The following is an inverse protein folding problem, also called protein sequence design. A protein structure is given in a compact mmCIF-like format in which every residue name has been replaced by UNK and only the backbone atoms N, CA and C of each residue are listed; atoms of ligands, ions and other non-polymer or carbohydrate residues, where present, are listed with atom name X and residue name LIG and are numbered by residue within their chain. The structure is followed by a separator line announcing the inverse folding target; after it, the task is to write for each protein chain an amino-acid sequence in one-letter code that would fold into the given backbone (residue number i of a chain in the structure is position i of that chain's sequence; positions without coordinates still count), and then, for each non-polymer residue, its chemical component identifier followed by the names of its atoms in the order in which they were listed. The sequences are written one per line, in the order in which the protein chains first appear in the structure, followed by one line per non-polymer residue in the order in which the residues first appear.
data_IF_953664678142
#
_entry.id   IF_953664678142
#
_cell.length_a   1.000
_cell.length_b   1.000
_cell.length_c   1.000
_cell.angle_alpha   90.00
_cell.angle_beta   90.00
_cell.angle_gamma   90.00
#
_symmetry.space_group_name_H-M   'P 1'
#
loop_
_entity.id
_entity.type
_entity.pdbx_description
1 polymer ?
#
# COMPACT_ATOMS: atom_id res chain seq x y z
N UNK A 1 30.33 40.00 -12.63
CA UNK A 1 29.30 39.96 -11.52
C UNK A 1 29.00 38.88 -11.07
N UNK A 2 29.57 37.12 -11.47
CA UNK A 2 29.33 36.00 -10.87
C UNK A 2 30.45 35.64 -9.86
N UNK A 3 31.93 36.20 -10.30
CA UNK A 3 32.88 35.95 -9.06
C UNK A 3 32.57 36.34 -7.65
N UNK A 4 31.98 37.50 -7.59
CA UNK A 4 31.80 37.91 -6.64
C UNK A 4 31.03 36.81 -5.50
N UNK A 5 29.47 36.24 -5.74
CA UNK A 5 28.59 35.36 -5.90
C UNK A 5 29.36 33.84 -5.21
N UNK A 6 30.03 33.69 -6.06
CA UNK A 6 30.86 32.45 -5.84
C UNK A 6 31.98 32.13 -4.68
N UNK A 7 32.40 33.58 -4.30
CA UNK A 7 33.23 33.50 -2.97
C UNK A 7 32.63 33.82 -2.12
N UNK A 8 31.40 34.43 -1.91
CA UNK A 8 30.60 34.60 -0.31
C UNK A 8 30.38 33.58 0.22
N UNK A 9 29.07 32.70 -1.07
CA UNK A 9 28.73 31.49 -0.36
C UNK A 9 29.24 30.51 0.50
N UNK A 10 30.29 30.28 0.30
CA UNK A 10 31.02 29.20 1.09
C UNK A 10 31.93 29.81 2.03
N UNK A 11 31.81 31.35 2.23
CA UNK A 11 32.21 31.82 3.29
C UNK A 11 30.98 32.12 4.08
N UNK A 12 29.85 32.31 3.89
CA UNK A 12 28.65 32.05 4.61
C UNK A 12 28.53 31.05 5.02
N UNK A 13 28.40 30.07 4.44
CA UNK A 13 28.19 28.34 5.00
C UNK A 13 28.87 28.23 5.99
N UNK A 14 30.31 28.64 6.28
CA UNK A 14 31.15 28.30 7.11
C UNK A 14 30.98 29.35 8.67
N UNK A 15 30.25 30.37 8.07
CA UNK A 15 30.21 31.55 9.48
C UNK A 15 28.82 31.22 10.05
N UNK A 16 28.00 30.47 9.49
CA UNK A 16 26.79 29.48 9.97
C UNK A 16 26.71 28.18 9.75
N UNK A 17 27.74 27.74 9.76
CA UNK A 17 27.75 26.28 9.35
C UNK A 17 26.80 25.34 10.36
N UNK A 18 26.70 25.74 11.82
CA UNK A 18 25.69 25.25 12.59
C UNK A 18 24.29 25.12 11.80
N UNK A 19 23.72 25.73 11.58
CA UNK A 19 22.48 26.06 11.04
C UNK A 19 22.56 25.45 9.78
N UNK A 20 23.35 25.65 9.00
CA UNK A 20 23.65 25.02 7.92
C UNK A 20 23.29 23.07 8.28
N UNK A 21 24.54 22.84 9.40
CA UNK A 21 24.37 21.05 9.58
C UNK A 21 22.55 20.85 10.37
N UNK A 22 22.21 21.88 11.23
CA UNK A 22 21.15 21.28 11.41
C UNK A 22 20.03 21.25 10.31
N UNK A 23 20.31 21.94 9.74
CA UNK A 23 19.21 22.18 8.32
C UNK A 23 19.32 20.71 7.39
N UNK A 24 20.44 20.33 7.46
CA UNK A 24 20.70 19.12 6.89
C UNK A 24 20.32 17.81 7.67
N UNK A 25 20.36 17.97 8.53
CA UNK A 25 20.10 17.27 9.50
C UNK A 25 18.20 16.84 9.41
N UNK A 26 17.80 17.84 9.68
CA UNK A 26 16.41 17.77 9.39
C UNK A 26 16.02 17.53 7.98
N UNK A 27 16.92 17.72 6.77
CA UNK A 27 16.12 16.85 5.59
C UNK A 27 16.41 15.60 5.69
N UNK A 28 17.65 15.12 5.84
CA UNK A 28 18.43 13.80 6.52
C UNK A 28 16.57 13.06 7.19
N UNK A 29 16.46 13.42 7.72
CA UNK A 29 15.62 13.09 9.12
C UNK A 29 13.86 13.23 8.35
N UNK A 30 13.68 13.99 7.64
CA UNK A 30 12.56 14.09 6.89
C UNK A 30 12.82 12.69 5.89
N UNK A 31 14.20 12.51 5.00
CA UNK A 31 13.81 11.56 3.96
C UNK A 31 14.10 10.04 4.11
N UNK A 32 14.63 10.29 5.60
CA UNK A 32 14.37 8.55 6.35
C UNK A 32 13.24 8.19 6.61
N UNK A 33 12.44 9.22 7.15
CA UNK A 33 10.99 8.78 7.95
C UNK A 33 10.12 8.46 6.35
N UNK A 34 10.08 9.48 5.80
CA UNK A 34 9.51 8.97 4.10
C UNK A 34 9.62 7.55 3.49
N UNK A 35 10.83 7.47 3.24
CA UNK A 35 11.75 5.67 2.87
C UNK A 35 11.30 4.86 4.23
N UNK A 36 11.67 5.05 5.11
CA UNK A 36 11.16 4.04 6.02
C UNK A 36 9.45 3.22 5.89
N UNK A 37 8.66 4.52 5.87
CA UNK A 37 7.03 4.37 5.74
C UNK A 37 6.55 3.50 4.68
N UNK A 38 7.59 4.13 3.50
CA UNK A 38 7.29 3.60 1.94
C UNK A 38 7.88 1.86 1.88
N UNK A 39 8.80 1.58 2.69
CA UNK A 39 9.35 0.13 3.12
C UNK A 39 8.89 -0.92 3.57
N UNK A 40 8.06 -0.12 4.69
CA UNK A 40 6.83 -0.97 5.53
C UNK A 40 6.03 -1.28 4.77
N UNK A 41 4.98 -0.09 3.82
CA UNK A 41 3.96 -0.34 3.04
C UNK A 41 4.84 -2.06 2.21
N UNK A 42 5.72 -1.38 1.55
CA UNK A 42 6.13 -2.25 0.87
C UNK A 42 6.15 -3.92 1.32
N UNK A 43 7.04 -4.06 2.12
CA UNK A 43 7.12 -5.32 2.94
C UNK A 43 5.99 -5.96 3.30
N UNK A 44 5.12 -5.38 3.94
CA UNK A 44 4.15 -5.35 4.48
C UNK A 44 3.27 -6.15 3.43
N UNK A 45 3.18 -5.59 2.18
CA UNK A 45 2.21 -5.78 1.24
C UNK A 45 2.63 -7.04 0.63
N UNK A 46 4.08 -7.49 0.55
CA UNK A 46 4.73 -8.47 -0.39
C UNK A 46 4.77 -9.97 0.67
N UNK A 47 4.96 -9.51 2.04
CA UNK A 47 5.07 -10.57 2.90
C UNK A 47 3.51 -11.20 3.24
N UNK A 48 2.36 -10.06 2.89
CA UNK A 48 0.94 -10.73 3.11
C UNK A 48 0.32 -11.21 1.89
N UNK A 49 1.23 -10.99 0.60
CA UNK A 49 0.99 -11.86 -0.43
C UNK A 49 1.52 -12.53 -0.69
N UNK A 50 2.42 -12.95 -0.06
CA UNK A 50 2.99 -14.59 0.38
C UNK A 50 2.66 -15.64 1.20
N UNK A 51 1.80 -14.69 2.42
CA UNK A 51 1.71 -16.04 2.89
C UNK A 51 -0.13 -15.69 3.14
N UNK A 52 -0.49 -15.21 1.41
CA UNK A 52 -2.12 -15.12 1.48
C UNK A 52 -2.46 -16.86 1.30
N UNK A 53 -1.31 -17.52 0.48
CA UNK A 53 -1.79 -19.16 0.24
C UNK A 53 -1.71 -19.73 1.73
N UNK A 54 -0.29 -19.24 2.59
CA UNK A 54 -0.31 -20.77 3.22
C UNK A 54 -0.83 -20.55 4.76
N UNK A 55 -1.86 -19.25 5.00
CA UNK A 55 -2.58 -19.06 6.07
C UNK A 55 -3.99 -19.11 5.21
N UNK A 56 -4.66 -20.57 5.43
CA UNK A 56 -5.72 -20.77 5.10
C UNK A 56 -7.21 -19.75 5.67
N UNK A 57 -6.73 -18.57 5.03
CA UNK A 57 -7.64 -17.54 6.06
C UNK A 57 -9.03 -18.20 5.30
N UNK A 58 -9.74 -17.89 6.39
CA UNK A 58 -11.48 -18.08 5.86
C UNK A 58 -11.82 -17.10 5.06
N UNK A 59 -12.62 -18.26 3.51
CA UNK A 59 -12.83 -16.93 2.26
C UNK A 59 -13.90 -16.16 3.03
N UNK A 60 -13.59 -15.08 3.64
CA UNK A 60 -14.43 -14.11 4.15
C UNK A 60 -15.48 -13.29 2.69
N UNK A 61 -16.59 -13.74 2.72
CA UNK A 61 -18.00 -13.76 2.23
C UNK A 61 -17.82 -12.39 2.45
N UNK A 62 -17.39 -11.74 1.67
CA UNK A 62 -17.19 -9.43 2.43
C UNK A 62 -18.16 -8.93 1.06
N UNK A 63 -19.44 -8.63 1.29
CA UNK A 63 -20.48 -7.68 0.68
C UNK A 63 -19.81 -6.61 0.93
N UNK A 64 -19.66 -5.71 -0.50
CA UNK A 64 -18.94 -3.93 -0.71
C UNK A 64 -20.58 -3.22 -0.49
N UNK A 65 -20.15 -2.49 0.35
CA UNK A 65 -21.10 -0.98 0.43
C UNK A 65 -21.18 -0.32 -0.52
N UNK A 66 -20.43 -0.36 -1.60
CA UNK A 66 -20.53 0.73 -2.63
C UNK A 66 -20.30 -1.04 -4.12
N UNK A 67 -21.00 -1.01 -5.12
CA UNK A 67 -20.93 -1.64 -6.10
C UNK A 67 -19.32 -1.33 -6.95
N UNK A 68 -18.54 -2.65 -7.34
CA UNK A 68 -17.00 -2.30 -7.55
C UNK A 68 -17.45 -1.90 -8.86
N UNK A 69 -16.10 -0.60 -9.45
CA UNK A 69 -16.37 -0.48 -11.04
C UNK A 69 -15.73 -1.46 -11.60
N UNK A 70 -16.24 -1.74 -12.89
CA UNK A 70 -16.08 -2.82 -13.77
C UNK A 70 -14.73 -3.02 -14.26
N UNK A 71 -13.70 -1.70 -14.04
CA UNK A 71 -11.84 -2.27 -14.40
C UNK A 71 -11.41 -2.68 -12.88
N UNK A 72 -12.11 -2.84 -11.94
CA UNK A 72 -11.64 -3.45 -10.62
C UNK A 72 -12.18 -5.18 -10.41
N UNK A 73 -13.51 -4.78 -10.76
CA UNK A 73 -14.27 -6.46 -11.13
C UNK A 73 -13.34 -7.43 -12.26
N UNK A 74 -12.77 -6.71 -12.93
CA UNK A 74 -11.88 -7.82 -13.91
C UNK A 74 -10.71 -8.17 -13.53
N UNK A 75 -10.13 -7.05 -12.87
CA UNK A 75 -8.82 -7.25 -11.86
C UNK A 75 -8.90 -8.40 -11.01
N UNK A 76 -10.00 -8.53 -10.14
CA UNK A 76 -10.00 -9.14 -9.22
C UNK A 76 -10.39 -10.66 -9.53
N UNK A 77 -11.33 -11.03 -11.07
CA UNK A 77 -11.30 -12.22 -11.65
C UNK A 77 -10.09 -12.67 -12.21
N UNK A 78 -9.04 -11.87 -13.02
CA UNK A 78 -7.67 -12.01 -13.22
C UNK A 78 -6.89 -12.91 -12.25
N UNK A 79 -7.44 -12.18 -10.71
CA UNK A 79 -6.28 -13.12 -9.69
C UNK A 79 -6.99 -14.23 -8.97
N UNK A 80 -8.17 -14.79 -9.65
CA UNK A 80 -8.82 -16.10 -9.38
C UNK A 80 -9.73 -15.70 -7.97
N UNK A 81 -10.79 -14.25 -8.19
CA UNK A 81 -11.34 -14.59 -7.35
C UNK A 81 -12.34 -14.52 -7.83
N UNK A 82 -13.81 -15.11 -6.79
CA UNK A 82 -15.12 -15.27 -7.62
C UNK A 82 -15.70 -14.19 -7.21
N UNK A 83 -15.86 -13.25 -8.15
CA UNK A 83 -16.89 -12.15 -7.89
C UNK A 83 -18.83 -12.01 -8.33
N UNK A 84 -19.50 -12.25 -7.24
CA UNK A 84 -20.93 -12.25 -7.14
C UNK A 84 -21.58 -11.13 -7.31
N UNK A 85 -22.12 -10.12 -8.13
CA UNK A 85 -23.10 -9.25 -7.80
C UNK A 85 -24.56 -9.38 -7.49
N UNK A 86 -25.06 -10.83 -6.80
CA UNK A 86 -26.24 -11.04 -5.88
C UNK A 86 -25.55 -12.19 -5.46
N UNK A 87 -25.37 -11.85 -3.79
CA UNK A 87 -24.76 -12.85 -3.19
C UNK A 87 -25.81 -14.12 -3.00
N UNK A 88 -25.28 -15.55 -3.41
CA UNK A 88 -25.92 -16.78 -3.05
C UNK A 88 -25.59 -17.52 -2.28
N UNK A 89 -25.59 -18.41 -1.11
CA UNK A 89 -25.28 -19.51 -0.35
C UNK A 89 -25.88 -20.91 -0.79
N UNK A 90 -24.95 -21.73 -1.42
CA UNK A 90 -25.78 -22.84 -1.82
C UNK A 90 -25.03 -23.79 -0.64
N UNK A 91 -25.62 -24.27 -0.22
CA UNK A 91 -25.28 -25.66 0.70
C UNK A 91 -25.90 -27.12 -0.22
N UNK A 92 -25.34 -27.78 -0.10
CA UNK A 92 -25.77 -29.30 -0.36
C UNK A 92 -26.13 -30.03 0.58
N UNK A 93 -26.82 -30.15 -0.04
CA UNK A 93 -28.16 -31.31 1.32
C UNK A 93 -27.73 -33.24 0.94
N UNK A 94 -27.58 -33.90 2.20
CA UNK A 94 -27.46 -35.32 2.56
C UNK A 94 -28.83 -35.82 1.25
N UNK A 95 -29.77 -35.38 0.86
CA UNK A 95 -30.19 -36.00 -0.43
C UNK A 95 -29.67 -35.54 -1.69
N UNK A 96 -28.52 -34.61 -2.11
CA UNK A 96 -28.11 -34.17 -3.04
C UNK A 96 -28.82 -32.76 -3.72
N UNK A 97 -29.90 -32.46 -3.13
CA UNK A 97 -30.90 -30.97 -3.14
C UNK A 97 -29.64 -29.92 -3.34
N UNK A 98 -29.73 -28.88 -3.72
CA UNK A 98 -28.58 -27.77 -3.35
C UNK A 98 -29.90 -26.64 -2.74
N UNK A 99 -29.38 -25.91 -1.35
CA UNK A 99 -30.43 -25.00 -1.03
C UNK A 99 -29.64 -24.07 -1.10
N UNK A 100 -30.29 -22.73 -1.87
CA UNK A 100 -29.94 -21.72 -1.85
C UNK A 100 -30.03 -20.47 -1.32
N UNK A 101 -29.57 -19.64 -0.50
CA UNK A 101 -29.83 -18.73 0.49
C UNK A 101 -29.57 -17.37 -0.13
N UNK A 102 -30.13 -16.31 -0.35
CA UNK A 102 -30.04 -14.94 -0.81
C UNK A 102 -29.93 -13.89 0.27
#
# INVERSE_FOLDING_TARGET
MLGILKNNVPRDILRNRNIYLLMALLIAIGMYIASTLASVTYSTKAVCEENYITSNYQDGQFSLRKPLAEPAEDRLQQKGYTTERIFSFDREMENGSILRFF
#
